data_IF_149288061878
#
_entry.id   IF_149288061878
#
_cell.length_a   1.000
_cell.length_b   1.000
_cell.length_c   1.000
_cell.angle_alpha   90.00
_cell.angle_beta   90.00
_cell.angle_gamma   90.00
#
_symmetry.space_group_name_H-M   'P 1'
#
loop_
_entity.id
_entity.type
_entity.pdbx_description
1 polymer ?
#
# COMPACT_ATOMS: atom_id res chain seq x y z
N UNK A 1 5.77 20.63 -36.44
CA UNK A 1 4.67 20.01 -34.88
C UNK A 1 5.61 19.05 -34.42
N UNK A 2 5.81 19.51 -33.21
CA UNK A 2 6.79 18.40 -32.17
C UNK A 2 5.84 17.50 -32.05
N UNK A 3 6.88 16.02 -32.30
CA UNK A 3 6.49 14.75 -32.81
C UNK A 3 5.84 14.51 -31.42
N UNK A 4 4.76 13.37 -30.73
CA UNK A 4 4.37 13.27 -29.78
C UNK A 4 5.20 12.50 -28.88
N UNK A 5 5.85 12.57 -27.38
CA UNK A 5 7.03 12.36 -26.84
C UNK A 5 6.74 11.32 -26.79
N UNK A 6 7.73 10.00 -26.58
CA UNK A 6 7.64 8.53 -26.42
C UNK A 6 7.38 7.75 -25.01
N UNK A 7 7.02 9.30 -24.67
CA UNK A 7 6.88 8.31 -23.27
C UNK A 7 5.57 7.50 -22.57
N UNK A 8 5.78 6.47 -22.27
CA UNK A 8 5.52 5.06 -21.73
C UNK A 8 4.10 5.87 -21.22
N UNK A 9 2.50 5.71 -21.86
CA UNK A 9 1.40 6.01 -21.28
C UNK A 9 0.78 4.83 -20.37
N UNK A 10 0.90 5.15 -19.01
CA UNK A 10 -0.25 4.40 -18.38
C UNK A 10 -1.22 4.68 -18.06
N UNK A 11 -2.39 3.77 -18.65
CA UNK A 11 -3.78 4.10 -18.12
C UNK A 11 -4.09 4.21 -16.95
N UNK A 12 -4.96 5.16 -16.21
CA UNK A 12 -5.22 4.97 -14.88
C UNK A 12 -6.46 5.78 -15.06
N UNK A 13 -7.37 5.51 -14.08
CA UNK A 13 -8.54 6.19 -13.01
C UNK A 13 -7.98 6.62 -11.93
N UNK A 14 -8.93 7.34 -11.38
CA UNK A 14 -8.55 7.97 -10.27
C UNK A 14 -10.29 8.57 -9.72
N UNK A 15 -10.82 7.73 -8.53
CA UNK A 15 -12.13 7.93 -7.86
C UNK A 15 -11.79 8.08 -6.24
N UNK A 16 -12.73 8.50 -5.67
CA UNK A 16 -13.06 8.85 -4.08
C UNK A 16 -14.52 7.95 -3.62
N UNK A 17 -14.07 7.15 -3.02
CA UNK A 17 -15.22 6.28 -2.04
C UNK A 17 -15.93 7.44 -1.18
N UNK A 18 -17.00 6.77 -0.74
CA UNK A 18 -18.05 7.50 0.12
C UNK A 18 -17.10 7.87 1.45
N UNK A 19 -16.57 6.95 1.87
CA UNK A 19 -15.34 6.96 2.73
C UNK A 19 -13.95 7.85 2.80
N UNK A 20 -14.56 8.53 1.96
CA UNK A 20 -12.84 9.39 1.49
C UNK A 20 -11.80 8.73 1.19
N UNK A 21 -11.95 7.31 1.11
CA UNK A 21 -10.52 6.88 0.30
C UNK A 21 -10.10 6.90 -1.38
N UNK A 22 -9.12 7.42 -1.48
CA UNK A 22 -8.55 7.71 -2.66
C UNK A 22 -8.40 6.66 -3.11
N UNK A 23 -9.03 6.15 -4.87
CA UNK A 23 -8.60 4.55 -5.39
C UNK A 23 -7.96 5.12 -6.87
N UNK A 24 -6.44 4.99 -6.90
CA UNK A 24 -6.36 4.73 -8.57
C UNK A 24 -6.00 3.33 -8.76
N UNK A 25 -6.54 3.34 -10.24
CA UNK A 25 -6.81 1.86 -10.26
C UNK A 25 -5.96 2.44 -11.89
N UNK A 26 -5.51 1.08 -12.27
CA UNK A 26 -4.63 0.81 -13.85
C UNK A 26 -4.54 -0.38 -14.13
N UNK A 27 -5.25 -0.63 -15.03
CA UNK A 27 -5.86 -2.06 -15.25
C UNK A 27 -4.81 -2.33 -17.06
N UNK A 28 -4.02 -3.65 -16.50
CA UNK A 28 -3.43 -3.83 -17.57
C UNK A 28 -3.87 -5.71 -17.96
N UNK A 29 -4.80 -5.81 -19.15
CA UNK A 29 -4.74 -7.07 -19.53
C UNK A 29 -4.09 -8.35 -19.59
N UNK A 30 -2.61 -7.38 -20.07
CA UNK A 30 -1.51 -8.34 -20.62
C UNK A 30 -0.66 -9.69 -19.92
N UNK A 31 -1.12 -9.39 -18.54
CA UNK A 31 -0.83 -10.23 -17.54
C UNK A 31 -1.77 -10.70 -16.22
N UNK A 32 -1.48 -12.04 -15.88
CA UNK A 32 -2.28 -12.20 -14.50
C UNK A 32 -1.77 -12.02 -13.34
N UNK A 33 -1.35 -10.91 -13.21
CA UNK A 33 -1.13 -10.21 -11.67
C UNK A 33 -1.37 -9.39 -11.62
N UNK A 34 -1.74 -9.39 -9.64
CA UNK A 34 -2.47 -7.99 -9.52
C UNK A 34 -1.39 -7.51 -8.50
N UNK A 35 -1.15 -5.90 -8.13
CA UNK A 35 -0.62 -5.38 -7.37
C UNK A 35 -1.31 -4.53 -6.69
N UNK A 36 -1.70 -4.43 -5.07
CA UNK A 36 -1.96 -3.52 -4.13
C UNK A 36 -1.14 -2.88 -3.64
N UNK A 37 -1.37 -1.80 -3.31
CA UNK A 37 -0.87 -0.99 -1.88
C UNK A 37 -1.70 -0.32 -1.42
N UNK A 38 -1.37 0.37 0.13
CA UNK A 38 -2.42 1.03 0.92
C UNK A 38 -1.44 1.94 1.41
N UNK A 39 -1.78 2.97 1.25
CA UNK A 39 -1.30 4.17 1.96
C UNK A 39 -1.78 5.10 2.82
N UNK A 40 -1.11 5.61 4.27
CA UNK A 40 -1.71 6.34 4.64
C UNK A 40 -0.76 7.21 4.91
N UNK A 41 -1.05 8.83 5.14
CA UNK A 41 -0.52 9.92 4.92
C UNK A 41 -0.22 10.17 5.95
N UNK A 42 0.47 9.47 7.38
CA UNK A 42 0.69 9.16 8.21
C UNK A 42 2.21 8.61 8.42
N UNK A 43 3.14 9.11 8.99
CA UNK A 43 4.14 8.21 9.35
C UNK A 43 5.07 9.43 10.70
N UNK A 44 6.26 8.80 10.82
CA UNK A 44 7.61 9.27 11.93
C UNK A 44 7.13 10.85 12.16
N UNK A 45 6.88 11.70 11.85
CA UNK A 45 6.41 13.37 11.79
C UNK A 45 5.69 13.82 12.33
N UNK A 46 4.36 12.64 12.22
CA UNK A 46 3.31 12.53 13.16
C UNK A 46 3.42 12.41 14.35
N UNK A 47 4.11 11.55 14.93
CA UNK A 47 4.36 10.98 16.17
C UNK A 47 4.51 12.27 17.24
N UNK A 48 4.49 11.73 18.59
CA UNK A 48 4.71 12.70 19.98
C UNK A 48 5.19 12.62 20.84
N UNK A 49 5.92 13.56 21.00
CA UNK A 49 7.10 13.73 22.13
C UNK A 49 6.55 12.90 23.39
N UNK A 50 7.62 11.78 23.68
CA UNK A 50 7.19 10.41 24.36
C UNK A 50 6.80 9.46 24.08
N UNK A 51 6.16 9.45 22.68
CA UNK A 51 5.84 8.16 22.06
C UNK A 51 6.35 8.04 20.61
N UNK A 52 7.05 7.71 20.30
CA UNK A 52 8.37 7.41 18.78
C UNK A 52 8.51 6.41 18.97
N UNK A 53 8.45 6.05 17.66
CA UNK A 53 8.74 4.66 16.94
C UNK A 53 7.32 4.06 16.92
N UNK A 54 6.11 4.57 17.01
CA UNK A 54 4.90 3.93 16.85
C UNK A 54 4.28 3.80 15.77
N UNK A 55 4.82 4.64 14.57
CA UNK A 55 4.25 4.44 13.12
C UNK A 55 5.40 3.12 12.54
N UNK A 56 6.26 3.26 12.83
CA UNK A 56 7.13 1.69 12.84
C UNK A 56 6.83 0.78 13.75
N UNK A 57 6.64 1.00 15.00
CA UNK A 57 6.06 -0.37 15.85
C UNK A 57 4.00 -0.56 15.11
N UNK A 58 3.72 -0.19 14.72
CA UNK A 58 2.20 -0.46 14.05
C UNK A 58 2.60 -1.02 12.58
N UNK A 59 3.42 -0.60 11.84
CA UNK A 59 3.66 -1.39 10.81
C UNK A 59 3.80 -2.37 11.16
N UNK A 60 4.65 -3.18 11.75
CA UNK A 60 5.31 -4.63 12.73
C UNK A 60 4.01 -5.03 12.94
N UNK A 61 3.27 -4.43 13.71
CA UNK A 61 1.90 -4.63 14.60
C UNK A 61 0.39 -5.08 13.24
N UNK A 62 0.25 -5.01 11.83
CA UNK A 62 -0.14 -4.90 11.15
C UNK A 62 -0.38 -6.47 10.83
N UNK A 63 1.21 -6.71 10.72
CA UNK A 63 1.29 -8.59 10.03
C UNK A 63 1.23 -9.20 11.53
N UNK A 64 1.01 -9.14 12.81
CA UNK A 64 0.63 -9.86 13.83
C UNK A 64 -1.00 -10.21 14.04
N UNK A 65 -1.56 -9.95 13.02
CA UNK A 65 -3.05 -10.49 12.55
C UNK A 65 -4.22 -9.47 13.11
N UNK A 66 -5.30 -9.77 13.03
CA UNK A 66 -6.58 -8.71 12.86
C UNK A 66 -7.83 -9.98 13.29
N UNK A 67 -8.68 -9.19 13.50
CA UNK A 67 -10.26 -9.90 13.93
C UNK A 67 -10.34 -10.67 13.42
N UNK A 68 -10.30 -11.10 11.91
CA UNK A 68 -10.42 -11.63 10.61
C UNK A 68 -9.31 -12.54 9.88
N UNK A 69 -7.83 -12.55 10.41
CA UNK A 69 -6.98 -13.26 9.91
C UNK A 69 -6.11 -13.19 11.18
N UNK A 70 -5.94 -14.75 11.42
CA UNK A 70 -4.75 -14.56 12.32
C UNK A 70 -3.60 -14.86 12.24
N UNK A 71 -2.42 -14.64 13.67
CA UNK A 71 -1.41 -14.10 13.62
C UNK A 71 -0.53 -14.82 12.04
N UNK A 72 0.33 -14.17 11.55
CA UNK A 72 1.57 -14.60 10.87
C UNK A 72 0.84 -15.58 9.34
N UNK A 73 -0.86 -15.02 9.35
CA UNK A 73 -1.08 -15.65 8.19
C UNK A 73 -1.51 -14.52 7.07
N UNK A 74 -1.29 -13.90 7.52
CA UNK A 74 -0.94 -12.41 5.94
C UNK A 74 -0.30 -12.92 5.27
N UNK A 75 0.99 -12.84 5.71
CA UNK A 75 2.45 -13.93 4.85
C UNK A 75 1.89 -15.04 4.28
N UNK A 76 1.51 -15.85 4.95
CA UNK A 76 1.18 -17.28 4.53
C UNK A 76 0.18 -17.57 3.54
N UNK A 77 -0.99 -16.70 3.46
CA UNK A 77 -1.84 -16.81 2.73
C UNK A 77 -1.36 -16.15 0.94
N UNK A 78 -0.66 -15.03 1.47
CA UNK A 78 -0.03 -14.16 -0.20
C UNK A 78 1.17 -15.62 -0.62
N UNK A 79 2.19 -15.78 -0.18
CA UNK A 79 2.81 -16.49 -0.47
C UNK A 79 2.28 -18.28 -0.85
N UNK A 80 1.18 -18.45 -0.87
CA UNK A 80 0.49 -20.02 -1.03
C UNK A 80 0.00 -19.68 -2.25
N UNK A 81 -0.35 -18.24 -2.21
CA UNK A 81 -0.81 -17.71 -3.87
C UNK A 81 0.12 -17.33 -4.68
N UNK A 82 1.89 -17.45 -4.88
CA UNK A 82 2.94 -17.09 -5.60
C UNK A 82 2.93 -15.69 -5.40
N UNK A 83 2.45 -14.79 -4.35
CA UNK A 83 2.57 -13.67 -3.85
C UNK A 83 3.81 -13.08 -3.12
N UNK A 84 3.95 -12.13 -3.45
CA UNK A 84 4.87 -11.28 -1.80
C UNK A 84 4.28 -10.21 -1.35
N UNK A 85 4.99 -9.84 -0.55
CA UNK A 85 3.96 -8.34 0.42
C UNK A 85 5.24 -7.97 0.75
N UNK A 86 4.86 -6.40 1.11
CA UNK A 86 5.88 -6.08 2.32
C UNK A 86 5.55 -4.51 2.81
N UNK A 87 5.97 -3.81 3.45
CA UNK A 87 5.47 -2.40 4.30
C UNK A 87 6.90 -1.60 4.20
N UNK A 88 6.10 -0.31 4.37
CA UNK A 88 7.53 0.54 4.99
C UNK A 88 6.85 1.79 5.59
N UNK A 89 7.52 2.44 6.54
CA UNK A 89 7.16 3.32 7.28
C UNK A 89 8.41 4.92 7.30
N UNK A 90 7.72 5.88 6.66
CA UNK A 90 9.08 6.51 6.34
C UNK A 90 8.48 8.20 7.18
N UNK A 91 9.10 8.95 6.92
CA UNK A 91 8.69 10.42 7.69
C UNK A 91 7.20 10.38 7.37
N UNK A 92 6.50 10.38 6.16
CA UNK A 92 5.13 11.65 6.20
C UNK A 92 4.06 10.43 5.45
N UNK A 93 5.01 9.04 5.26
CA UNK A 93 3.57 8.14 5.19
C UNK A 93 3.80 6.77 5.84
N UNK A 94 3.22 5.69 5.97
CA UNK A 94 3.08 4.35 5.70
C UNK A 94 2.38 3.39 4.25
N UNK A 95 3.13 2.52 4.31
CA UNK A 95 2.37 1.59 3.46
C UNK A 95 2.35 0.68 3.72
N UNK A 96 1.58 -0.86 3.01
CA UNK A 96 1.21 -2.12 2.82
C UNK A 96 1.40 -2.03 1.47
#
# INVERSE_FOLDING_TARGET
MPSPSPYLRIPWERYSLDNGLRVVLSPDPSTAVVGVNLWYGVGSRNERPGRTGFAHLFEHMMFQGSAHVPKNRHFELVERAGGSLNATTWFDRTNY
#
